data_IF_875777117568
#
_entry.id   IF_875777117568
#
_cell.length_a   1.000
_cell.length_b   1.000
_cell.length_c   1.000
_cell.angle_alpha   90.00
_cell.angle_beta   90.00
_cell.angle_gamma   90.00
#
_symmetry.space_group_name_H-M   'P 1'
#
loop_
_entity.id
_entity.type
_entity.pdbx_description
1 polymer ?
#
# COMPACT_ATOMS: atom_id res chain seq x y z
N UNK A 1 140.20 -98.66 -65.04
CA UNK A 1 139.94 -97.00 -65.21
C UNK A 1 138.07 -96.56 -65.40
N UNK A 2 138.04 -95.53 -64.09
CA UNK A 2 136.84 -94.39 -64.20
C UNK A 2 135.97 -94.50 -64.80
N UNK A 3 134.77 -94.16 -63.88
CA UNK A 3 133.53 -93.47 -63.88
C UNK A 3 132.58 -94.01 -64.81
N UNK A 4 131.26 -93.34 -64.79
CA UNK A 4 130.71 -92.69 -63.94
C UNK A 4 129.34 -93.51 -63.16
N UNK A 5 129.37 -93.47 -61.45
CA UNK A 5 128.25 -93.83 -61.23
C UNK A 5 127.22 -92.86 -60.16
N UNK A 6 127.37 -91.56 -60.23
CA UNK A 6 127.15 -90.04 -60.33
C UNK A 6 126.00 -89.48 -60.99
N UNK A 7 125.70 -90.06 -62.51
CA UNK A 7 124.71 -89.54 -62.98
C UNK A 7 123.01 -89.78 -62.51
N UNK A 8 122.49 -88.76 -61.91
CA UNK A 8 121.09 -88.57 -61.35
C UNK A 8 120.52 -88.19 -62.24
N UNK A 9 118.97 -88.58 -63.05
CA UNK A 9 117.98 -87.72 -63.68
C UNK A 9 116.84 -87.45 -62.96
N UNK A 10 116.55 -85.97 -62.79
CA UNK A 10 114.77 -85.50 -62.94
C UNK A 10 113.81 -85.32 -63.98
N UNK A 11 112.29 -85.66 -63.52
CA UNK A 11 111.15 -85.26 -64.20
C UNK A 11 110.88 -84.30 -64.46
N UNK A 12 110.68 -83.55 -65.41
CA UNK A 12 110.21 -82.20 -65.85
C UNK A 12 108.65 -82.79 -65.66
N UNK A 13 107.34 -81.40 -65.31
CA UNK A 13 106.16 -81.46 -64.89
C UNK A 13 105.58 -82.14 -66.24
N UNK A 14 104.54 -82.94 -65.70
CA UNK A 14 104.02 -84.17 -66.81
C UNK A 14 104.82 -85.24 -67.13
N UNK A 15 105.50 -85.38 -66.72
CA UNK A 15 106.05 -86.92 -66.74
C UNK A 15 106.57 -87.30 -65.69
N UNK A 16 106.62 -88.69 -65.18
CA UNK A 16 107.02 -89.55 -64.37
C UNK A 16 108.44 -90.44 -64.43
N UNK A 17 109.16 -90.58 -63.68
CA UNK A 17 110.48 -91.23 -63.19
C UNK A 17 110.63 -92.15 -62.84
N UNK A 18 111.10 -93.25 -63.49
CA UNK A 18 111.11 -94.43 -62.40
C UNK A 18 112.18 -95.17 -62.70
N UNK A 19 113.34 -95.27 -62.28
CA UNK A 19 114.91 -96.17 -62.60
C UNK A 19 115.58 -95.34 -63.44
N UNK A 20 115.22 -95.31 -64.87
CA UNK A 20 115.78 -94.28 -66.06
C UNK A 20 114.82 -94.16 -67.13
N UNK A 21 113.31 -94.45 -66.83
CA UNK A 21 112.42 -94.34 -67.98
C UNK A 21 111.65 -93.27 -67.43
N UNK A 22 111.24 -92.41 -68.23
CA UNK A 22 110.28 -91.30 -67.90
C UNK A 22 108.37 -91.85 -68.86
N UNK A 23 107.92 -91.59 -68.35
CA UNK A 23 106.53 -92.05 -68.67
C UNK A 23 105.34 -90.98 -68.29
N UNK A 24 104.30 -90.65 -69.22
CA UNK A 24 103.51 -89.31 -69.15
C UNK A 24 102.53 -89.34 -67.90
N UNK A 25 102.37 -88.17 -67.02
CA UNK A 25 101.16 -88.34 -65.92
C UNK A 25 100.09 -87.98 -66.61
N UNK A 26 99.22 -88.71 -67.20
CA UNK A 26 97.51 -88.54 -67.52
C UNK A 26 97.02 -87.52 -66.83
N UNK A 27 97.30 -87.36 -65.09
CA UNK A 27 96.13 -86.96 -64.60
C UNK A 27 96.68 -85.03 -64.29
N UNK A 28 98.07 -84.88 -64.69
CA UNK A 28 98.42 -83.53 -64.81
C UNK A 28 98.00 -82.58 -66.40
N UNK A 29 97.56 -83.32 -67.68
CA UNK A 29 97.31 -82.97 -68.58
C UNK A 29 95.47 -82.24 -68.54
N UNK A 30 95.27 -81.30 -68.80
CA UNK A 30 94.24 -80.42 -69.14
C UNK A 30 93.66 -80.41 -70.83
N UNK A 31 92.90 -81.12 -71.15
CA UNK A 31 92.75 -80.28 -72.56
C UNK A 31 92.11 -79.08 -73.03
N UNK A 32 93.52 -78.15 -73.33
CA UNK A 32 92.95 -77.11 -73.27
C UNK A 32 92.38 -76.78 -75.20
N UNK A 33 91.13 -76.78 -74.89
CA UNK A 33 90.92 -76.49 -76.63
C UNK A 33 90.64 -75.40 -77.31
N UNK A 34 91.97 -74.25 -76.86
CA UNK A 34 92.23 -72.58 -77.67
C UNK A 34 92.97 -73.49 -78.14
N UNK A 35 93.60 -74.72 -78.40
CA UNK A 35 94.60 -75.49 -79.55
C UNK A 35 94.05 -75.85 -80.82
N UNK A 36 92.46 -75.84 -80.83
CA UNK A 36 91.49 -76.52 -81.87
C UNK A 36 91.34 -75.19 -83.14
N UNK A 37 91.40 -75.14 -84.56
CA UNK A 37 91.02 -74.38 -85.22
C UNK A 37 89.85 -74.41 -85.79
N UNK A 38 88.73 -73.18 -86.06
CA UNK A 38 87.53 -73.72 -86.90
C UNK A 38 86.36 -73.63 -85.73
N UNK A 39 86.42 -73.44 -84.73
CA UNK A 39 84.46 -73.17 -84.14
C UNK A 39 83.70 -72.01 -84.60
N UNK A 40 83.03 -72.31 -84.24
CA UNK A 40 82.02 -71.10 -85.28
C UNK A 40 81.53 -70.15 -84.09
N UNK A 41 81.07 -68.44 -85.02
CA UNK A 41 81.55 -67.38 -83.74
C UNK A 41 79.37 -67.65 -82.74
N UNK A 42 79.64 -67.73 -81.71
CA UNK A 42 78.77 -67.63 -81.04
C UNK A 42 78.42 -68.86 -79.85
N UNK A 43 79.88 -69.70 -79.99
CA UNK A 43 79.88 -70.86 -79.39
C UNK A 43 81.31 -70.92 -78.41
N UNK A 44 81.91 -69.82 -78.37
CA UNK A 44 83.60 -69.62 -77.96
C UNK A 44 83.23 -70.18 -76.02
N UNK A 45 82.36 -70.00 -75.77
CA UNK A 45 82.14 -70.09 -73.98
C UNK A 45 80.79 -71.29 -73.74
N UNK A 46 80.42 -71.88 -74.52
CA UNK A 46 79.49 -72.51 -74.38
C UNK A 46 77.97 -72.15 -73.97
N UNK A 47 78.13 -70.59 -74.32
CA UNK A 47 76.10 -70.00 -73.91
C UNK A 47 76.13 -69.11 -74.63
N UNK A 48 74.33 -69.59 -75.02
CA UNK A 48 73.50 -69.05 -76.10
C UNK A 48 73.00 -67.87 -75.34
N UNK A 49 73.78 -66.17 -75.55
CA UNK A 49 73.45 -64.95 -75.28
C UNK A 49 72.51 -64.16 -75.65
N UNK A 50 71.92 -64.72 -77.27
CA UNK A 50 71.63 -63.49 -78.12
C UNK A 50 69.97 -63.66 -78.28
N UNK A 51 69.46 -63.94 -77.88
CA UNK A 51 67.70 -64.10 -77.84
C UNK A 51 67.57 -63.00 -76.62
N UNK A 52 65.95 -62.24 -77.40
CA UNK A 52 65.66 -60.95 -76.64
C UNK A 52 64.16 -60.96 -76.77
N UNK A 53 63.50 -60.76 -75.77
CA UNK A 53 62.15 -60.75 -75.83
C UNK A 53 61.30 -59.24 -75.50
N UNK A 54 60.13 -58.53 -75.91
CA UNK A 54 59.64 -57.19 -75.60
C UNK A 54 57.97 -57.71 -74.90
N UNK A 55 57.85 -56.74 -74.52
CA UNK A 55 56.51 -56.55 -74.09
C UNK A 55 55.77 -55.15 -74.84
N UNK A 56 54.06 -55.49 -75.32
CA UNK A 56 53.33 -54.90 -75.46
C UNK A 56 52.31 -53.67 -74.62
N UNK A 57 51.77 -52.70 -75.15
CA UNK A 57 51.00 -52.20 -74.35
C UNK A 57 50.14 -52.49 -72.88
N UNK A 58 50.07 -52.10 -71.54
CA UNK A 58 49.29 -52.50 -70.60
C UNK A 58 49.79 -54.19 -70.26
N UNK A 59 51.40 -54.42 -70.53
CA UNK A 59 51.55 -55.17 -69.68
C UNK A 59 53.44 -54.80 -69.51
N UNK A 60 53.89 -55.47 -68.38
CA UNK A 60 55.15 -55.43 -68.02
C UNK A 60 55.85 -56.45 -68.23
N UNK A 61 57.33 -56.41 -68.61
CA UNK A 61 58.63 -57.44 -69.02
C UNK A 61 59.12 -57.44 -67.77
N UNK A 62 59.66 -58.71 -66.70
CA UNK A 62 60.67 -58.50 -66.40
C UNK A 62 61.70 -59.96 -66.42
N UNK A 63 62.52 -59.39 -67.07
CA UNK A 63 63.06 -61.11 -67.27
C UNK A 63 62.80 -61.68 -68.47
N UNK A 64 62.35 -62.84 -67.52
CA UNK A 64 61.49 -63.41 -68.93
C UNK A 64 59.29 -63.50 -68.36
N UNK A 65 59.36 -62.98 -67.84
CA UNK A 65 57.75 -62.70 -67.10
C UNK A 65 57.09 -61.63 -67.55
N UNK A 66 56.05 -61.87 -67.91
CA UNK A 66 54.87 -60.51 -68.29
C UNK A 66 54.38 -60.34 -67.45
N UNK A 67 53.82 -59.31 -66.86
CA UNK A 67 52.58 -59.40 -65.69
C UNK A 67 51.44 -57.99 -66.08
N UNK A 68 50.46 -57.55 -65.79
CA UNK A 68 49.37 -56.74 -66.44
C UNK A 68 50.04 -55.44 -65.41
N UNK A 69 49.93 -54.60 -66.03
CA UNK A 69 50.18 -53.14 -65.46
C UNK A 69 48.97 -52.54 -65.41
N UNK A 70 48.45 -52.25 -63.61
CA UNK A 70 47.66 -51.96 -62.92
C UNK A 70 47.60 -50.26 -62.92
N UNK A 71 48.28 -49.54 -63.31
CA UNK A 71 48.67 -48.07 -63.25
C UNK A 71 48.14 -47.95 -64.87
N UNK A 72 48.03 -47.98 -65.47
CA UNK A 72 47.37 -48.11 -67.35
C UNK A 72 46.46 -48.90 -67.42
N UNK A 73 45.60 -49.42 -66.82
CA UNK A 73 44.41 -49.89 -66.85
C UNK A 73 43.48 -48.74 -65.98
N UNK A 74 42.48 -48.19 -66.55
CA UNK A 74 41.57 -47.24 -65.96
C UNK A 74 40.05 -48.27 -66.04
N UNK A 75 39.66 -48.65 -65.14
CA UNK A 75 38.63 -49.61 -64.72
C UNK A 75 37.05 -48.45 -65.61
N UNK A 76 36.79 -49.20 -66.90
CA UNK A 76 35.43 -48.46 -67.02
C UNK A 76 34.46 -48.79 -67.27
N UNK A 77 33.58 -48.80 -66.29
CA UNK A 77 32.26 -49.10 -66.03
C UNK A 77 31.14 -49.32 -66.87
N UNK A 78 31.45 -48.64 -68.32
CA UNK A 78 29.79 -48.92 -69.57
C UNK A 78 30.36 -49.52 -70.02
N UNK A 79 31.36 -50.56 -70.19
CA UNK A 79 31.21 -51.80 -69.99
C UNK A 79 30.67 -53.42 -69.96
N UNK A 80 30.11 -52.71 -68.08
CA UNK A 80 29.27 -53.54 -67.06
C UNK A 80 27.61 -53.56 -67.59
N UNK A 81 27.29 -54.92 -67.63
CA UNK A 81 25.68 -54.76 -68.22
C UNK A 81 25.17 -55.07 -66.46
N UNK A 82 23.97 -54.69 -66.39
CA UNK A 82 23.76 -54.74 -64.36
C UNK A 82 23.48 -54.07 -63.43
N UNK A 83 24.32 -52.63 -63.84
CA UNK A 83 24.67 -51.76 -62.35
C UNK A 83 22.94 -51.48 -62.49
N UNK A 84 22.60 -51.36 -60.61
CA UNK A 84 21.42 -50.60 -60.16
C UNK A 84 20.79 -49.89 -60.34
N UNK A 85 19.87 -49.27 -60.66
CA UNK A 85 19.50 -47.51 -61.19
C UNK A 85 19.57 -47.04 -59.70
N UNK A 86 19.59 -45.93 -59.97
CA UNK A 86 20.24 -44.59 -58.96
C UNK A 86 21.87 -44.71 -59.00
N UNK A 87 22.85 -45.93 -59.44
CA UNK A 87 24.13 -45.55 -59.30
C UNK A 87 25.42 -45.44 -60.64
N UNK A 88 24.37 -45.00 -61.60
CA UNK A 88 25.39 -44.59 -62.87
C UNK A 88 26.04 -43.62 -63.11
N UNK A 89 25.96 -43.03 -61.58
CA UNK A 89 26.81 -41.49 -61.89
C UNK A 89 27.78 -41.32 -60.93
N UNK A 90 27.60 -42.12 -59.67
CA UNK A 90 28.70 -42.14 -58.96
C UNK A 90 27.80 -41.40 -57.33
N UNK A 91 26.77 -41.02 -57.72
CA UNK A 91 26.16 -40.05 -56.58
C UNK A 91 24.77 -40.92 -56.08
N UNK A 92 24.51 -40.82 -55.09
CA UNK A 92 23.08 -41.59 -54.42
C UNK A 92 22.08 -39.95 -54.39
N UNK A 93 21.39 -39.88 -55.21
CA UNK A 93 20.62 -38.74 -55.13
C UNK A 93 18.85 -38.93 -55.12
N UNK A 94 18.61 -40.46 -54.73
CA UNK A 94 17.32 -41.30 -54.53
C UNK A 94 16.69 -40.77 -52.85
N UNK A 95 17.55 -41.15 -52.38
CA UNK A 95 17.41 -41.41 -50.86
C UNK A 95 16.31 -40.03 -50.58
N UNK A 96 15.24 -40.08 -50.31
CA UNK A 96 14.42 -38.86 -49.67
C UNK A 96 13.42 -39.47 -48.67
N UNK A 97 13.45 -38.64 -47.88
CA UNK A 97 12.55 -38.53 -46.83
C UNK A 97 11.78 -37.55 -46.40
N UNK A 98 10.41 -38.15 -45.70
CA UNK A 98 9.26 -37.19 -45.42
C UNK A 98 8.88 -37.02 -44.21
N UNK A 99 8.51 -35.79 -44.06
CA UNK A 99 8.25 -35.23 -42.80
C UNK A 99 7.08 -35.85 -42.30
N UNK A 100 6.46 -36.19 -41.20
CA UNK A 100 5.53 -36.66 -40.44
C UNK A 100 5.03 -35.63 -40.01
N UNK A 101 3.55 -35.83 -39.66
CA UNK A 101 2.69 -34.80 -38.84
C UNK A 101 3.61 -33.79 -37.79
N UNK A 102 3.24 -32.74 -37.46
CA UNK A 102 3.56 -31.68 -36.62
C UNK A 102 5.04 -31.43 -36.58
N UNK A 103 5.97 -32.19 -38.14
CA UNK A 103 7.71 -31.79 -38.42
C UNK A 103 7.12 -30.94 -39.47
N UNK A 104 8.74 -30.15 -40.13
CA UNK A 104 8.55 -29.62 -41.47
C UNK A 104 9.67 -30.18 -41.47
N UNK A 105 9.95 -30.58 -43.15
CA UNK A 105 11.47 -30.96 -43.60
C UNK A 105 11.97 -29.99 -44.59
N UNK A 106 12.80 -29.00 -44.16
CA UNK A 106 13.91 -27.96 -45.01
C UNK A 106 15.12 -29.01 -45.94
N UNK A 107 15.23 -29.40 -46.77
CA UNK A 107 16.12 -29.98 -46.83
C UNK A 107 16.18 -31.30 -46.36
N UNK A 108 17.42 -31.56 -45.65
CA UNK A 108 17.49 -32.77 -44.74
C UNK A 108 17.24 -32.43 -43.01
N UNK A 109 17.21 -31.39 -42.67
CA UNK A 109 17.13 -30.89 -42.00
C UNK A 109 15.21 -31.31 -40.90
N UNK A 110 14.97 -31.62 -40.31
CA UNK A 110 13.98 -31.99 -39.37
C UNK A 110 13.64 -31.03 -38.76
N UNK A 111 12.30 -30.09 -38.54
CA UNK A 111 11.95 -28.83 -37.58
C UNK A 111 10.49 -29.60 -36.94
N UNK A 112 10.44 -28.90 -35.80
CA UNK A 112 9.20 -28.92 -35.28
C UNK A 112 7.88 -28.03 -36.13
N UNK A 113 6.73 -28.38 -36.50
CA UNK A 113 6.08 -27.55 -36.87
C UNK A 113 5.04 -26.97 -35.74
N UNK A 114 5.18 -25.60 -35.36
CA UNK A 114 4.59 -24.79 -34.29
C UNK A 114 3.07 -24.24 -34.75
N UNK A 115 3.15 -24.43 -36.01
CA UNK A 115 1.49 -24.19 -37.04
C UNK A 115 0.42 -25.51 -36.44
N UNK A 116 1.27 -26.95 -36.74
CA UNK A 116 0.58 -27.97 -36.62
C UNK A 116 0.26 -28.75 -35.59
N UNK A 117 1.43 -28.13 -35.08
CA UNK A 117 1.55 -28.83 -33.47
C UNK A 117 0.03 -27.52 -32.76
N UNK A 118 -0.93 -28.13 -32.45
CA UNK A 118 -1.78 -27.43 -30.95
C UNK A 118 -1.52 -28.67 -29.68
N UNK A 119 -0.85 -27.38 -28.95
CA UNK A 119 -0.26 -27.53 -27.42
C UNK A 119 -1.11 -28.19 -26.61
N UNK A 120 -1.60 -29.55 -27.04
CA UNK A 120 -2.33 -30.53 -26.10
C UNK A 120 -1.66 -30.51 -24.50
N UNK A 121 -1.85 -29.28 -23.85
CA UNK A 121 -1.39 -29.62 -22.09
C UNK A 121 -2.23 -31.09 -21.37
N UNK A 122 -2.99 -31.89 -21.78
CA UNK A 122 -3.85 -32.83 -21.37
C UNK A 122 -2.93 -34.28 -21.44
N UNK A 123 -1.94 -34.13 -22.31
CA UNK A 123 -0.54 -35.03 -22.67
C UNK A 123 0.87 -34.95 -21.68
N UNK A 124 1.08 -33.85 -21.84
CA UNK A 124 2.06 -33.72 -20.33
C UNK A 124 1.83 -33.58 -19.08
N UNK A 125 2.64 -34.78 -18.66
CA UNK A 125 3.24 -35.34 -17.72
C UNK A 125 3.89 -34.38 -16.45
N UNK A 126 3.28 -33.77 -15.19
CA UNK A 126 3.81 -33.43 -14.02
C UNK A 126 3.20 -31.54 -14.15
N UNK A 127 2.62 -31.04 -15.42
CA UNK A 127 1.45 -29.59 -14.86
C UNK A 127 1.26 -29.46 -13.63
N UNK A 128 1.62 -28.52 -13.22
CA UNK A 128 1.28 -28.21 -11.78
C UNK A 128 -0.45 -27.80 -11.53
N UNK A 129 -0.55 -28.29 -10.68
CA UNK A 129 -2.05 -28.40 -10.63
C UNK A 129 -3.24 -27.25 -11.03
N UNK A 130 -2.84 -25.82 -10.97
CA UNK A 130 -3.83 -24.32 -11.36
C UNK A 130 -3.34 -24.35 -12.75
N UNK A 131 -2.30 -25.25 -13.62
CA UNK A 131 -2.62 -25.02 -14.89
C UNK A 131 -3.18 -26.47 -16.01
N UNK A 132 -3.62 -27.06 -15.43
CA UNK A 132 -4.23 -28.50 -15.95
C UNK A 132 -5.64 -28.03 -17.15
N UNK A 133 -5.84 -26.95 -16.94
CA UNK A 133 -7.52 -26.57 -18.11
C UNK A 133 -6.69 -25.01 -18.92
N UNK A 134 -5.40 -24.79 -18.64
CA UNK A 134 -5.48 -23.23 -19.35
C UNK A 134 -6.21 -22.02 -18.39
N UNK A 135 -6.99 -22.07 -17.30
CA UNK A 135 -7.01 -21.01 -16.12
C UNK A 135 -6.51 -21.25 -15.33
N UNK A 136 -5.68 -19.78 -14.75
CA UNK A 136 -5.24 -19.68 -13.85
C UNK A 136 -6.34 -19.15 -12.36
N UNK A 137 -6.80 -20.12 -11.80
CA UNK A 137 -7.82 -20.57 -11.05
C UNK A 137 -7.52 -20.79 -9.28
N UNK A 138 -6.01 -20.83 -9.62
CA UNK A 138 -5.56 -21.14 -7.75
C UNK A 138 -5.09 -19.85 -7.64
N UNK A 139 -5.13 -18.49 -8.06
CA UNK A 139 -4.18 -17.05 -7.55
C UNK A 139 -5.64 -16.94 -7.16
N UNK A 140 -5.57 -16.95 -5.72
CA UNK A 140 -6.57 -16.22 -4.58
C UNK A 140 -5.78 -15.21 -4.04
N UNK A 141 -6.37 -13.78 -4.27
CA UNK A 141 -6.13 -12.54 -3.47
C UNK A 141 -6.73 -12.54 -1.91
N UNK A 142 -6.14 -11.87 -1.65
CA UNK A 142 -7.11 -12.02 0.40
C UNK A 142 -6.93 -10.28 0.22
N UNK A 143 -8.17 -9.57 0.57
CA UNK A 143 -7.99 -8.46 1.29
C UNK A 143 -7.39 -8.35 2.04
N UNK A 144 -6.59 -7.13 2.36
CA UNK A 144 -5.91 -6.73 3.38
C UNK A 144 -7.12 -5.59 4.78
N UNK A 145 -6.29 -5.82 5.84
CA UNK A 145 -7.55 -5.04 6.58
C UNK A 145 -8.01 -3.05 5.83
N UNK A 146 -9.25 -2.80 6.05
CA UNK A 146 -9.76 -1.57 5.21
C UNK A 146 -9.88 -2.02 3.84
N UNK A 147 -10.24 -3.29 3.50
CA UNK A 147 -10.62 -3.54 1.85
C UNK A 147 -11.04 -4.19 2.24
N UNK A 148 -12.57 -4.79 0.90
CA UNK A 148 -13.23 -5.79 0.99
C UNK A 148 -12.71 -5.97 -0.43
N UNK A 149 -12.91 -7.34 -1.01
CA UNK A 149 -12.72 -7.96 -2.39
C UNK A 149 -13.85 -8.84 -2.78
N UNK A 150 -14.23 -8.39 -3.49
CA UNK A 150 -15.42 -8.89 -4.72
C UNK A 150 -15.60 -9.33 -6.02
N UNK A 151 -15.35 -11.04 -5.74
CA UNK A 151 -14.74 -11.28 -7.19
C UNK A 151 -13.28 -11.14 -7.35
N UNK A 152 -13.02 -10.23 -8.25
CA UNK A 152 -11.40 -9.72 -8.83
C UNK A 152 -11.00 -8.26 -8.07
N UNK A 153 -12.32 -7.54 -7.60
CA UNK A 153 -12.43 -5.99 -7.34
C UNK A 153 -12.17 -5.70 -6.13
N UNK A 154 -11.08 -4.79 -5.62
CA UNK A 154 -10.90 -4.71 -4.29
C UNK A 154 -11.70 -2.90 -3.90
N UNK A 155 -12.13 -2.73 -3.16
CA UNK A 155 -12.77 -1.73 -2.61
C UNK A 155 -12.40 -1.28 -1.38
N UNK A 156 -12.61 0.05 -0.91
CA UNK A 156 -11.71 0.77 0.34
C UNK A 156 -13.37 0.34 1.27
N UNK A 157 -13.03 -0.24 2.59
CA UNK A 157 -14.15 -0.24 3.48
C UNK A 157 -14.43 1.04 3.64
N UNK A 158 -15.83 0.92 4.15
CA UNK A 158 -16.05 2.46 4.78
C UNK A 158 -15.39 2.92 6.38
N UNK A 159 -14.95 3.79 6.15
CA UNK A 159 -14.69 4.55 7.75
C UNK A 159 -15.39 3.84 8.51
N UNK A 160 -15.03 3.31 10.30
CA UNK A 160 -15.86 2.63 11.27
C UNK A 160 -15.27 3.46 12.57
N UNK A 161 -16.38 4.35 13.03
CA UNK A 161 -15.93 5.51 14.39
C UNK A 161 -16.73 6.78 14.35
N UNK A 162 -15.90 7.89 14.41
CA UNK A 162 -15.99 9.36 14.67
C UNK A 162 -16.53 9.60 13.37
N UNK A 163 -15.86 8.91 12.42
CA UNK A 163 -16.34 9.77 10.66
C UNK A 163 -16.95 8.17 10.23
N UNK A 164 -17.94 8.45 10.31
CA UNK A 164 -18.89 7.18 9.09
C UNK A 164 -19.33 7.47 8.15
N UNK A 165 -18.88 6.27 7.09
CA UNK A 165 -19.44 6.28 5.86
C UNK A 165 -18.21 5.94 4.48
N UNK A 166 -18.23 6.19 3.51
CA UNK A 166 -16.88 6.37 2.43
C UNK A 166 -16.05 7.07 2.72
N UNK A 167 -14.77 6.76 2.41
CA UNK A 167 -13.43 7.52 2.63
C UNK A 167 -13.33 8.91 2.19
N UNK A 168 -13.92 9.40 1.71
CA UNK A 168 -14.69 10.65 0.89
C UNK A 168 -15.57 11.45 2.24
N UNK A 169 -16.27 10.70 3.10
CA UNK A 169 -17.23 11.45 4.06
C UNK A 169 -16.48 12.44 4.80
N UNK A 170 -17.77 13.56 4.81
CA UNK A 170 -17.10 14.58 5.67
C UNK A 170 -17.97 14.41 6.36
N UNK A 171 -19.17 13.68 7.33
CA UNK A 171 -19.80 13.60 8.17
C UNK A 171 -19.57 12.86 9.67
N UNK A 172 -19.35 13.62 10.43
CA UNK A 172 -18.94 13.23 12.08
C UNK A 172 -20.56 12.11 12.17
N UNK A 173 -20.29 11.48 12.73
CA UNK A 173 -21.31 10.41 14.12
C UNK A 173 -21.90 11.13 14.65
N UNK A 174 -23.20 10.50 14.96
CA UNK A 174 -23.87 11.49 16.05
C UNK A 174 -23.08 10.46 17.00
N UNK A 175 -22.96 11.67 18.28
CA UNK A 175 -22.55 11.75 19.46
C UNK A 175 -21.13 11.54 19.62
N UNK A 176 -20.12 11.43 18.40
CA UNK A 176 -18.72 10.88 18.00
C UNK A 176 -17.85 12.19 18.79
N UNK A 177 -17.96 13.58 18.77
CA UNK A 177 -17.37 14.45 19.30
C UNK A 177 -17.80 14.37 20.68
N UNK A 178 -17.24 14.29 21.80
CA UNK A 178 -17.22 14.64 23.20
C UNK A 178 -16.39 15.54 23.83
N UNK A 179 -16.50 16.37 24.88
CA UNK A 179 -15.40 16.70 25.65
C UNK A 179 -14.05 16.13 25.50
N UNK A 180 -13.90 15.14 25.44
CA UNK A 180 -12.57 14.42 25.68
C UNK A 180 -11.56 14.29 24.54
N UNK A 181 -12.56 14.21 23.51
CA UNK A 181 -12.27 14.64 22.11
C UNK A 181 -12.05 16.35 21.58
N UNK A 182 -12.20 17.34 22.04
CA UNK A 182 -11.99 18.90 22.30
C UNK A 182 -10.66 18.92 23.55
N UNK A 183 -9.68 19.70 22.58
CA UNK A 183 -8.62 20.49 23.36
C UNK A 183 -9.37 21.42 24.31
N UNK A 184 -8.62 21.73 25.08
CA UNK A 184 -8.81 23.06 26.12
C UNK A 184 -8.70 23.93 25.49
N UNK A 185 -9.30 24.86 25.37
CA UNK A 185 -9.32 26.62 25.12
C UNK A 185 -8.99 26.35 23.67
N UNK A 186 -9.25 25.38 22.71
CA UNK A 186 -8.96 25.20 21.03
C UNK A 186 -10.48 25.26 20.11
N UNK A 187 -11.55 25.76 20.78
CA UNK A 187 -12.85 26.08 19.79
C UNK A 187 -12.79 27.26 19.92
N UNK A 188 -12.62 28.34 19.03
CA UNK A 188 -13.10 29.68 18.39
C UNK A 188 -14.24 29.60 17.64
N UNK A 189 -14.46 31.13 17.29
CA UNK A 189 -15.53 31.55 16.96
C UNK A 189 -15.10 31.07 14.86
N UNK A 190 -14.26 31.61 14.67
CA UNK A 190 -13.87 30.41 13.41
C UNK A 190 -13.72 28.81 13.52
N UNK A 191 -14.32 28.04 13.99
CA UNK A 191 -14.46 26.50 14.10
C UNK A 191 -15.95 26.40 14.07
N UNK A 192 -16.55 27.45 14.46
CA UNK A 192 -18.33 27.39 14.38
C UNK A 192 -18.73 28.47 13.27
N UNK A 193 -19.45 27.83 12.64
CA UNK A 193 -19.95 28.37 11.18
C UNK A 193 -21.49 29.30 12.00
N UNK A 194 -21.41 30.60 11.60
CA UNK A 194 -22.23 31.41 12.08
C UNK A 194 -24.06 30.79 11.98
N UNK A 195 -24.09 30.40 11.06
CA UNK A 195 -25.44 29.28 11.41
C UNK A 195 -25.57 28.02 12.00
N UNK A 196 -24.74 27.76 12.69
CA UNK A 196 -24.27 26.62 13.61
C UNK A 196 -25.74 26.49 14.29
N UNK A 197 -26.19 25.12 14.10
CA UNK A 197 -27.55 25.09 14.96
C UNK A 197 -27.25 24.79 16.57
N UNK A 198 -26.08 25.16 16.98
CA UNK A 198 -25.87 24.52 18.59
C UNK A 198 -27.21 24.90 19.54
N UNK A 199 -27.53 23.90 19.65
CA UNK A 199 -29.16 23.26 20.76
C UNK A 199 -27.61 24.29 21.94
N UNK A 200 -28.65 25.19 22.51
CA UNK A 200 -28.32 25.95 24.61
C UNK A 200 -28.56 25.03 25.49
N UNK A 201 -29.24 23.72 25.07
CA UNK A 201 -29.24 22.82 26.39
C UNK A 201 -28.28 22.20 26.93
N UNK A 202 -27.43 21.92 25.48
CA UNK A 202 -26.32 21.39 25.46
C UNK A 202 -25.05 22.23 25.94
N UNK A 203 -25.26 23.37 26.28
CA UNK A 203 -23.88 24.67 26.41
C UNK A 203 -24.26 24.69 28.07
N UNK A 204 -23.26 24.18 28.77
CA UNK A 204 -23.62 24.96 30.14
C UNK A 204 -21.85 25.45 30.59
N UNK A 205 -22.06 26.99 29.88
CA UNK A 205 -20.96 27.60 30.16
C UNK A 205 -20.60 27.90 31.41
N UNK A 206 -19.16 28.23 31.74
CA UNK A 206 -18.48 28.99 32.71
C UNK A 206 -18.02 30.21 32.06
N UNK A 207 -18.45 31.16 32.36
CA UNK A 207 -17.99 32.92 31.82
C UNK A 207 -17.27 33.38 32.61
N UNK A 208 -15.87 33.65 32.67
CA UNK A 208 -14.47 34.25 32.93
C UNK A 208 -14.54 35.79 32.90
N UNK A 209 -15.79 36.37 32.14
CA UNK A 209 -16.07 37.70 31.71
C UNK A 209 -17.34 37.83 31.90
N UNK A 210 -17.81 39.24 31.68
CA UNK A 210 -19.34 40.01 31.17
C UNK A 210 -19.56 39.01 30.15
N UNK A 211 -21.12 38.71 30.40
CA UNK A 211 -22.27 37.85 29.29
C UNK A 211 -22.98 39.14 28.21
N UNK A 212 -22.87 38.64 27.28
CA UNK A 212 -23.97 40.08 26.35
C UNK A 212 -24.35 38.97 25.15
N UNK A 213 -25.81 39.30 25.15
CA UNK A 213 -26.57 39.27 24.39
C UNK A 213 -27.07 39.56 23.64
N UNK A 214 -27.83 39.36 22.04
CA UNK A 214 -28.35 40.06 21.52
C UNK A 214 -29.84 39.78 21.73
N UNK A 215 -30.67 38.88 22.57
CA UNK A 215 -32.03 38.69 22.70
C UNK A 215 -32.01 39.20 24.28
N UNK A 216 -33.22 38.73 24.91
CA UNK A 216 -33.69 38.79 26.11
C UNK A 216 -32.92 37.87 27.33
N UNK A 217 -32.98 38.00 28.12
CA UNK A 217 -32.16 37.19 29.73
C UNK A 217 -34.00 36.86 30.13
N UNK A 218 -34.25 35.70 29.96
CA UNK A 218 -35.67 35.13 30.09
C UNK A 218 -35.54 34.13 31.10
N UNK A 219 -35.92 34.12 32.26
CA UNK A 219 -36.05 33.39 33.53
C UNK A 219 -37.14 32.18 33.25
N UNK A 220 -37.20 30.77 32.95
CA UNK A 220 -38.14 29.74 32.48
C UNK A 220 -38.42 28.88 33.26
N UNK A 221 -37.99 29.08 34.44
CA UNK A 221 -38.24 27.91 35.88
C UNK A 221 -39.75 28.02 35.57
N UNK A 222 -40.31 26.26 36.06
CA UNK A 222 -42.29 26.44 36.51
C UNK A 222 -42.76 26.94 37.70
N UNK A 223 -41.86 27.50 38.95
CA UNK A 223 -42.46 28.29 39.64
C UNK A 223 -41.29 29.54 39.28
N UNK A 224 -41.94 30.86 38.89
CA UNK A 224 -41.91 32.04 39.17
C UNK A 224 -42.40 32.52 40.36
N UNK A 225 -42.20 32.76 41.80
CA UNK A 225 -43.13 33.75 42.49
C UNK A 225 -43.03 34.77 42.47
N UNK A 226 -43.75 35.58 41.43
CA UNK A 226 -43.62 37.30 41.06
C UNK A 226 -44.70 37.44 42.38
N UNK A 227 -44.05 38.59 43.41
CA UNK A 227 -44.86 39.22 44.27
C UNK A 227 -46.07 39.86 44.29
N UNK A 228 -46.53 39.90 43.30
CA UNK A 228 -48.11 40.23 43.29
C UNK A 228 -49.08 39.62 44.44
N UNK A 229 -48.93 38.73 45.17
CA UNK A 229 -48.93 38.42 46.79
C UNK A 229 -49.24 39.71 47.70
N UNK A 230 -48.37 40.69 47.64
CA UNK A 230 -48.26 41.42 48.24
C UNK A 230 -49.36 42.46 48.62
N UNK A 231 -49.89 42.62 47.26
CA UNK A 231 -51.13 43.83 47.17
C UNK A 231 -52.43 43.16 46.94
N UNK A 232 -52.27 41.50 47.03
CA UNK A 232 -53.23 40.71 46.99
C UNK A 232 -53.92 40.53 48.29
N UNK A 233 -52.68 40.25 49.44
CA UNK A 233 -52.95 39.98 50.75
C UNK A 233 -53.23 41.51 51.31
N UNK A 234 -53.01 42.36 51.00
CA UNK A 234 -53.12 44.08 51.85
C UNK A 234 -54.52 43.96 51.65
N UNK A 235 -55.24 44.01 50.49
CA UNK A 235 -56.45 44.24 50.15
C UNK A 235 -57.62 43.49 50.26
N UNK A 236 -57.38 42.01 50.03
CA UNK A 236 -58.13 40.87 50.26
C UNK A 236 -57.82 40.51 50.71
N UNK A 237 -57.12 40.50 51.96
CA UNK A 237 -56.48 39.42 53.85
C UNK A 237 -55.90 38.15 52.55
N UNK A 238 -56.28 37.45 51.46
CA UNK A 238 -55.95 35.83 51.07
C UNK A 238 -54.95 36.59 49.76
N UNK A 239 -54.15 35.52 49.26
CA UNK A 239 -53.17 35.42 48.50
C UNK A 239 -53.24 34.00 47.67
N UNK A 240 -53.03 33.37 46.92
CA UNK A 240 -53.39 32.16 46.16
C UNK A 240 -51.75 31.98 45.74
N UNK A 241 -50.65 33.07 45.61
CA UNK A 241 -49.70 33.19 45.44
C UNK A 241 -48.66 32.96 46.98
N UNK A 242 -48.88 33.75 47.88
CA UNK A 242 -48.73 33.41 49.41
C UNK A 242 -49.26 33.46 50.48
N UNK A 243 -50.67 33.44 50.58
CA UNK A 243 -51.15 33.29 52.00
C UNK A 243 -50.39 33.21 52.96
N UNK A 244 -49.24 33.11 53.43
CA UNK A 244 -48.46 33.48 54.83
C UNK A 244 -47.76 34.60 54.87
N UNK A 245 -47.92 35.63 53.72
CA UNK A 245 -47.41 36.81 53.48
C UNK A 245 -47.68 37.68 54.53
N UNK A 246 -46.99 38.54 55.03
CA UNK A 246 -48.04 39.35 56.20
C UNK A 246 -46.63 40.78 55.97
N UNK A 247 -47.80 41.59 55.59
CA UNK A 247 -47.21 42.94 55.49
C UNK A 247 -47.05 43.30 56.63
N UNK A 248 -45.50 44.43 56.69
CA UNK A 248 -44.90 44.81 57.72
C UNK A 248 -44.96 46.12 58.14
N UNK A 249 -44.97 46.27 59.45
CA UNK A 249 -45.44 48.19 59.70
C UNK A 249 -43.66 48.64 59.61
N UNK A 250 -43.81 49.94 59.20
CA UNK A 250 -42.45 50.84 59.27
C UNK A 250 -41.90 50.44 60.33
N UNK A 251 -42.43 50.79 61.70
CA UNK A 251 -41.71 49.96 62.74
C UNK A 251 -40.86 48.96 62.70
N UNK A 252 -41.42 48.05 62.45
CA UNK A 252 -41.13 46.63 62.86
C UNK A 252 -40.15 46.49 61.52
N UNK A 253 -39.94 47.34 60.16
CA UNK A 253 -39.19 47.14 59.46
C UNK A 253 -37.66 47.71 59.63
N UNK A 254 -37.94 49.18 60.36
CA UNK A 254 -37.24 50.18 60.76
C UNK A 254 -36.32 49.34 61.74
N UNK A 255 -36.84 48.87 63.08
CA UNK A 255 -36.47 47.57 63.98
C UNK A 255 -35.44 46.78 63.01
N UNK A 256 -35.64 46.16 62.23
CA UNK A 256 -35.12 44.86 61.22
C UNK A 256 -34.11 45.49 60.50
N UNK A 257 -33.83 46.76 60.10
CA UNK A 257 -32.88 47.40 59.64
C UNK A 257 -32.10 48.16 60.27
N UNK A 258 -32.18 48.62 61.66
CA UNK A 258 -31.48 48.89 62.63
C UNK A 258 -30.63 47.68 62.94
N UNK A 259 -30.95 46.80 63.11
CA UNK A 259 -30.17 45.43 63.46
C UNK A 259 -29.52 44.96 62.53
N UNK A 260 -29.92 44.73 61.35
CA UNK A 260 -29.55 43.27 60.22
C UNK A 260 -28.88 44.55 59.02
N UNK A 261 -28.77 46.10 58.91
CA UNK A 261 -28.51 47.01 57.80
C UNK A 261 -28.67 46.37 56.48
N UNK A 262 -29.83 45.66 56.49
CA UNK A 262 -30.21 45.31 55.31
C UNK A 262 -32.16 45.27 55.18
N UNK A 263 -33.02 45.19 54.02
CA UNK A 263 -34.72 45.27 54.05
C UNK A 263 -34.55 43.50 54.46
N UNK A 264 -36.08 43.53 54.94
CA UNK A 264 -36.45 42.20 55.34
C UNK A 264 -36.34 41.52 53.91
N UNK A 265 -36.34 40.33 54.01
CA UNK A 265 -36.38 39.47 52.52
C UNK A 265 -35.35 39.85 51.34
N UNK A 266 -34.17 40.79 51.45
CA UNK A 266 -33.27 41.09 51.18
C UNK A 266 -32.03 40.02 51.57
N UNK A 267 -31.15 39.24 50.69
CA UNK A 267 -29.53 39.07 51.55
C UNK A 267 -29.19 40.12 51.99
N UNK A 268 -28.48 39.78 52.86
CA UNK A 268 -27.44 40.27 52.96
C UNK A 268 -25.88 40.67 51.91
N UNK A 269 -25.46 41.02 52.49
CA UNK A 269 -23.91 41.29 51.68
C UNK A 269 -23.25 40.43 52.29
N UNK A 270 -23.21 39.92 53.90
CA UNK A 270 -22.46 39.32 54.15
C UNK A 270 -23.09 37.55 54.03
N UNK A 271 -24.44 37.69 53.87
CA UNK A 271 -24.94 35.79 53.06
C UNK A 271 -24.31 36.06 51.82
N UNK A 272 -24.48 37.03 50.53
CA UNK A 272 -23.73 37.18 49.59
C UNK A 272 -22.33 36.45 49.36
N UNK A 273 -21.27 36.80 50.33
CA UNK A 273 -19.89 36.84 50.04
C UNK A 273 -19.70 35.42 50.99
N UNK A 274 -20.57 34.75 51.75
CA UNK A 274 -20.45 33.57 52.56
C UNK A 274 -21.01 32.36 51.60
N UNK A 275 -21.94 32.78 50.38
CA UNK A 275 -22.29 31.91 49.77
C UNK A 275 -21.45 31.45 48.36
N UNK A 276 -20.98 32.59 47.91
CA UNK A 276 -20.14 33.39 46.85
C UNK A 276 -21.32 33.05 45.79
N UNK A 277 -21.93 33.60 46.21
CA UNK A 277 -23.02 33.48 44.57
C UNK A 277 -24.33 34.53 45.08
N UNK A 278 -24.18 35.25 43.96
CA UNK A 278 -25.57 36.01 43.55
C UNK A 278 -26.34 35.72 42.95
N UNK A 279 -27.72 35.64 42.86
CA UNK A 279 -28.68 35.04 42.31
C UNK A 279 -29.62 36.52 41.81
N UNK A 280 -29.37 36.41 40.52
CA UNK A 280 -30.39 37.59 39.76
C UNK A 280 -31.93 37.64 39.78
N UNK A 281 -32.19 36.46 39.66
CA UNK A 281 -34.04 36.32 39.57
C UNK A 281 -34.60 36.72 40.65
N UNK A 282 -33.73 35.97 41.75
CA UNK A 282 -33.98 35.96 43.33
C UNK A 282 -33.71 37.31 43.97
N UNK A 283 -32.90 37.93 43.55
CA UNK A 283 -33.04 39.55 44.01
C UNK A 283 -34.34 40.61 43.09
N UNK A 284 -33.83 40.01 42.00
CA UNK A 284 -34.83 41.01 41.12
C UNK A 284 -36.65 40.65 41.50
N UNK A 285 -36.78 39.41 42.01
CA UNK A 285 -37.89 39.57 42.53
C UNK A 285 -38.50 39.50 43.81
N UNK A 286 -37.01 39.86 44.94
CA UNK A 286 -37.00 40.26 46.19
C UNK A 286 -37.01 42.02 46.07
N UNK A 287 -36.39 43.03 45.01
CA UNK A 287 -36.55 43.57 44.84
C UNK A 287 -37.99 44.48 44.67
N UNK A 288 -38.83 43.46 43.21
CA UNK A 288 -40.29 43.88 43.21
C UNK A 288 -40.72 43.74 44.41
N UNK A 289 -40.99 42.75 45.41
CA UNK A 289 -41.35 42.71 46.35
C UNK A 289 -41.52 44.16 47.30
N UNK A 290 -40.36 44.72 47.54
CA UNK A 290 -40.55 45.81 48.28
C UNK A 290 -40.67 46.96 47.82
N UNK A 291 -40.56 47.05 46.82
CA UNK A 291 -41.48 48.24 45.86
C UNK A 291 -42.99 48.17 46.29
N UNK A 292 -43.45 47.08 46.42
CA UNK A 292 -44.55 46.82 46.57
C UNK A 292 -45.25 47.36 47.80
N UNK A 293 -44.40 47.26 48.51
CA UNK A 293 -44.42 47.43 49.93
C UNK A 293 -44.30 48.66 50.34
N UNK A 294 -43.23 49.16 49.38
CA UNK A 294 -43.25 50.49 49.72
C UNK A 294 -44.34 51.80 48.98
N UNK A 295 -45.08 51.20 48.00
CA UNK A 295 -45.96 51.86 47.06
C UNK A 295 -47.33 51.53 48.57
N UNK A 296 -47.48 50.43 49.29
CA UNK A 296 -48.46 50.18 49.78
C UNK A 296 -48.57 51.45 51.31
N UNK A 297 -47.58 51.81 51.93
CA UNK A 297 -46.70 52.32 53.07
C UNK A 297 -47.06 53.81 52.59
N UNK A 298 -46.51 54.10 51.09
CA UNK A 298 -46.91 55.43 50.20
C UNK A 298 -48.52 55.97 50.56
N UNK A 299 -49.27 55.28 50.06
CA UNK A 299 -50.50 55.24 50.39
C UNK A 299 -51.05 54.80 51.97
N UNK A 300 -50.91 54.99 52.51
CA UNK A 300 -51.33 54.52 53.66
C UNK A 300 -50.82 55.96 54.35
N UNK A 301 -49.08 56.57 53.96
CA UNK A 301 -48.89 57.72 54.47
C UNK A 301 -49.95 58.91 53.53
N UNK A 302 -50.40 58.90 52.52
CA UNK A 302 -50.90 59.68 51.67
C UNK A 302 -52.11 59.91 52.38
N UNK A 303 -52.99 58.80 52.85
CA UNK A 303 -54.68 58.80 53.29
C UNK A 303 -54.09 59.68 54.71
N UNK A 304 -53.09 59.60 55.46
CA UNK A 304 -52.44 60.65 56.86
C UNK A 304 -52.79 61.29 56.63
N UNK A 305 -51.88 61.90 55.70
CA UNK A 305 -51.71 63.45 55.41
C UNK A 305 -52.91 63.95 55.14
N UNK A 306 -53.87 63.30 54.16
CA UNK A 306 -55.17 64.45 53.80
C UNK A 306 -55.99 64.03 55.12
N UNK A 307 -56.00 62.76 55.90
CA UNK A 307 -57.10 63.07 57.13
C UNK A 307 -55.94 64.47 57.89
N UNK A 308 -55.37 64.43 57.99
CA UNK A 308 -53.95 65.64 59.07
C UNK A 308 -54.78 66.94 58.21
N UNK A 309 -54.35 66.83 56.85
CA UNK A 309 -54.95 68.22 55.95
C UNK A 309 -56.97 68.79 56.65
N UNK A 310 -57.34 67.72 56.48
CA UNK A 310 -58.88 67.80 56.79
C UNK A 310 -58.53 68.28 58.12
N UNK A 311 -58.36 67.85 59.26
CA UNK A 311 -58.26 68.14 60.53
C UNK A 311 -57.71 69.73 60.95
N UNK A 312 -56.43 69.86 60.53
CA UNK A 312 -56.04 71.43 59.99
C UNK A 312 -56.90 72.16 59.47
N UNK A 313 -57.66 71.90 58.41
CA UNK A 313 -58.93 73.08 57.87
C UNK A 313 -60.08 73.30 59.10
N UNK A 314 -60.56 72.15 59.83
CA UNK A 314 -62.12 72.44 60.54
C UNK A 314 -60.91 72.94 61.84
N UNK A 315 -59.64 72.69 62.48
CA UNK A 315 -59.08 73.85 63.67
C UNK A 315 -58.73 74.78 63.09
N UNK A 316 -58.63 75.44 61.92
CA UNK A 316 -58.60 76.44 61.54
C UNK A 316 -59.79 77.26 61.27
N UNK A 317 -60.83 76.74 61.09
CA UNK A 317 -62.54 77.13 60.90
C UNK A 317 -62.60 77.04 62.34
N UNK A 318 -62.81 76.62 63.75
CA UNK A 318 -62.93 76.87 64.71
C UNK A 318 -62.37 78.15 65.62
N UNK A 319 -60.77 78.50 65.11
CA UNK A 319 -59.90 79.60 65.08
C UNK A 319 -60.61 80.22 65.26
N UNK A 320 -60.89 80.58 63.43
CA UNK A 320 -61.86 81.56 63.23
C UNK A 320 -63.19 81.94 63.72
N UNK A 321 -63.92 80.85 63.80
CA UNK A 321 -65.07 81.48 64.71
C UNK A 321 -65.12 82.02 66.15
N UNK A 322 -63.81 81.71 66.99
CA UNK A 322 -63.84 82.01 68.32
C UNK A 322 -62.94 83.49 68.24
N UNK A 323 -62.49 83.83 67.38
CA UNK A 323 -61.68 84.90 67.07
C UNK A 323 -62.89 86.03 66.53
N UNK A 324 -63.68 85.58 66.21
CA UNK A 324 -65.48 86.47 65.54
C UNK A 324 -65.67 86.44 66.85
N UNK A 325 -66.35 85.76 67.46
CA UNK A 325 -67.00 85.67 68.68
C UNK A 325 -66.30 86.11 69.72
N UNK A 326 -64.85 86.72 70.29
CA UNK A 326 -64.09 87.22 70.90
C UNK A 326 -64.65 89.00 70.61
N UNK A 327 -63.79 88.91 69.32
CA UNK A 327 -64.40 90.60 68.78
C UNK A 327 -65.63 91.27 69.05
N UNK A 328 -66.45 90.31 68.95
CA UNK A 328 -67.84 90.55 69.56
C UNK A 328 -68.36 90.98 70.80
N UNK A 329 -67.60 89.88 72.01
CA UNK A 329 -67.32 90.31 73.28
C UNK A 329 -66.68 91.75 73.51
N UNK A 330 -65.32 91.48 72.65
CA UNK A 330 -64.55 92.66 73.00
C UNK A 330 -65.63 93.96 72.73
N UNK A 331 -66.58 94.37 71.65
CA UNK A 331 -67.17 95.48 71.23
C UNK A 331 -68.08 95.84 71.97
N UNK A 332 -69.23 95.01 72.90
CA UNK A 332 -69.88 94.83 73.76
C UNK A 332 -69.39 95.44 74.89
N UNK A 333 -68.03 95.01 75.40
CA UNK A 333 -67.73 95.50 76.72
C UNK A 333 -67.02 96.66 76.53
N UNK A 334 -67.06 97.60 75.39
CA UNK A 334 -66.55 99.03 75.19
C UNK A 334 -67.64 99.80 75.08
N UNK A 335 -69.08 99.07 74.52
CA UNK A 335 -70.22 99.82 74.36
C UNK A 335 -70.69 100.12 76.11
N UNK A 336 -70.51 98.71 76.73
CA UNK A 336 -70.75 99.08 78.45
C UNK A 336 -70.24 99.95 78.99
N UNK A 337 -68.84 100.43 79.03
CA UNK A 337 -67.73 101.31 79.34
C UNK A 337 -68.48 102.81 78.89
N UNK A 338 -68.95 102.70 78.05
CA UNK A 338 -69.67 104.62 77.45
C UNK A 338 -70.79 104.56 78.42
N UNK A 339 -71.75 103.79 78.72
CA UNK A 339 -72.57 104.47 79.41
C UNK A 339 -72.58 104.18 80.96
#
# INVERSE_FOLDING_TARGET
DDIDDDTTYSAGTGLTLTGTTFAVDNATIAPDWSTLTGIPAGFADDIDDDTTYSAGTGLTLTGTTFAVDNATIAPDWSTLTGIPAGFTDDIDDDTTYSAGTGLTLTGTTFAVDNATIAPDWSTLTGIPAGFADDIDDDTTYSAGTGLTLTGTTFAVDNLLGDVTGPTSATVIANDAVTSAKIADGTITNDDIQPGAGIDGSKVNPIFVSDVSTTGDFISGGTILNVPDFVFQKYFSGFSELNNSYRFKSLKEVEEFVKKNNHLPGIRSAYEIKASGKYRLTESSLGQLEKIEELFLHTIEQEKKINELRSENEKLSSEINNLKAEMDKIKALLTESKKN
#
